data_IF_911631536756
#
_entry.id   IF_911631536756
#
_cell.length_a   1.000
_cell.length_b   1.000
_cell.length_c   1.000
_cell.angle_alpha   90.00
_cell.angle_beta   90.00
_cell.angle_gamma   90.00
#
_symmetry.space_group_name_H-M   'P 1'
#
loop_
_entity.id
_entity.type
_entity.pdbx_description
1 polymer ?
#
# COMPACT_ATOMS: atom_id res chain seq x y z
N UNK A 1 16.11 -9.27 9.32
CA UNK A 1 15.83 -7.42 9.51
C UNK A 1 14.61 -7.25 8.16
N UNK A 2 13.62 -6.87 8.09
CA UNK A 2 13.09 -6.31 6.78
C UNK A 2 13.45 -5.47 5.90
N UNK A 3 13.57 -5.50 4.88
CA UNK A 3 14.01 -4.06 3.98
C UNK A 3 13.11 -4.17 2.55
N UNK A 4 11.92 -4.54 2.30
CA UNK A 4 10.73 -4.34 1.53
C UNK A 4 9.68 -3.35 2.12
N UNK A 5 8.97 -2.27 1.01
CA UNK A 5 8.15 -1.65 1.64
C UNK A 5 6.86 -1.76 0.55
N UNK A 6 5.80 -1.17 1.19
CA UNK A 6 4.20 -1.72 0.14
C UNK A 6 3.82 0.12 0.33
N UNK A 7 3.23 0.44 -0.98
CA UNK A 7 2.53 1.86 -0.68
C UNK A 7 1.63 1.65 -1.79
N UNK A 8 -0.07 1.88 -1.17
CA UNK A 8 -1.14 2.16 -2.09
C UNK A 8 -1.91 3.71 -1.52
N UNK A 9 -2.73 3.70 -2.38
CA UNK A 9 -3.29 5.24 -2.56
C UNK A 9 -5.15 4.43 -2.54
N UNK A 10 -5.80 4.60 -1.73
CA UNK A 10 -7.43 4.46 -1.49
C UNK A 10 -8.03 5.56 -1.75
N UNK A 11 -9.03 5.33 -2.29
CA UNK A 11 -10.35 6.74 -2.43
C UNK A 11 -11.49 5.95 -2.13
N UNK A 12 -12.69 6.88 -2.28
CA UNK A 12 -13.89 6.44 -1.87
C UNK A 12 -14.75 5.79 -3.10
N UNK A 13 -14.21 5.86 -4.40
CA UNK A 13 -14.68 5.32 -5.64
C UNK A 13 -13.55 4.10 -6.02
N UNK A 14 -13.13 4.15 -5.11
CA UNK A 14 -11.83 2.98 -5.41
C UNK A 14 -11.66 1.82 -5.07
N UNK A 15 -11.32 0.82 -5.48
CA UNK A 15 -10.67 -0.73 -4.31
C UNK A 15 -10.56 -0.17 -3.02
N UNK A 16 -10.83 -0.75 -2.37
CA UNK A 16 -10.30 -0.84 -0.89
C UNK A 16 -9.42 -1.87 -0.19
N UNK A 17 -8.68 -1.00 1.31
CA UNK A 17 -7.80 -2.11 1.16
C UNK A 17 -7.93 -3.35 1.49
N UNK A 18 -9.32 -3.84 1.64
CA UNK A 18 -9.86 -5.41 2.12
C UNK A 18 -9.69 -5.94 0.33
N UNK A 19 -10.42 -4.91 -0.61
CA UNK A 19 -10.52 -5.34 -2.16
C UNK A 19 -9.37 -6.38 -2.53
N UNK A 20 -8.37 -5.57 -1.76
CA UNK A 20 -6.44 -5.95 -2.21
C UNK A 20 -6.24 -7.21 -1.77
N UNK A 21 -6.62 -7.10 -0.47
CA UNK A 21 -5.70 -7.90 0.87
C UNK A 21 -6.60 -8.99 1.34
N UNK A 22 -8.17 -9.10 0.79
CA UNK A 22 -9.06 -10.24 1.06
C UNK A 22 -9.86 -10.09 3.03
N UNK A 23 -10.26 -10.90 3.02
CA UNK A 23 -10.67 -10.72 3.81
C UNK A 23 -9.97 -11.56 6.27
N UNK A 24 -8.86 -12.89 5.30
CA UNK A 24 -8.56 -13.24 6.05
C UNK A 24 -6.61 -12.48 6.57
N UNK A 25 -6.45 -12.67 7.23
CA UNK A 25 -4.87 -12.55 7.52
C UNK A 25 -4.32 -13.65 7.77
N UNK A 26 -3.72 -15.03 6.72
CA UNK A 26 -3.07 -15.56 6.72
C UNK A 26 -2.23 -15.77 8.26
N UNK A 27 -2.60 -16.93 8.86
CA UNK A 27 -1.81 -16.91 10.65
C UNK A 27 -0.35 -17.02 10.35
N UNK A 28 0.41 -17.06 9.19
CA UNK A 28 1.34 -16.91 8.86
C UNK A 28 2.31 -15.64 8.81
N UNK A 29 1.76 -14.88 9.67
CA UNK A 29 1.89 -13.33 10.07
C UNK A 29 3.77 -13.17 11.11
N UNK A 30 4.75 -13.53 10.54
CA UNK A 30 6.41 -13.07 11.16
C UNK A 30 5.84 -11.70 11.88
N UNK A 31 5.16 -11.39 12.61
CA UNK A 31 4.73 -10.13 13.68
C UNK A 31 6.47 -8.95 12.95
N UNK A 32 5.91 -8.09 12.84
CA UNK A 32 7.45 -7.24 12.41
C UNK A 32 7.99 -6.74 13.67
N UNK A 33 7.16 -6.90 15.17
CA UNK A 33 8.05 -7.33 16.44
C UNK A 33 9.03 -8.52 16.52
N UNK A 34 8.93 -9.28 15.90
CA UNK A 34 10.03 -10.62 16.33
C UNK A 34 10.96 -10.78 14.45
N UNK A 35 10.49 -9.68 13.32
CA UNK A 35 12.07 -9.99 12.16
C UNK A 35 13.01 -8.71 12.20
N UNK A 36 12.04 -7.52 13.15
CA UNK A 36 12.55 -6.03 12.67
C UNK A 36 12.68 -5.44 11.48
N UNK A 37 12.68 -4.08 11.55
CA UNK A 37 12.54 -3.36 9.74
C UNK A 37 13.77 -2.43 10.09
N UNK A 38 14.40 -2.43 8.72
CA UNK A 38 15.36 -1.28 8.91
C UNK A 38 14.99 0.21 8.52
N UNK A 39 15.36 1.17 9.17
CA UNK A 39 14.62 1.99 9.58
C UNK A 39 14.72 2.96 8.08
N UNK A 40 15.42 2.94 7.38
CA UNK A 40 16.03 3.29 5.65
C UNK A 40 15.02 3.06 5.50
N UNK A 41 14.34 1.60 5.40
CA UNK A 41 13.13 1.34 4.33
C UNK A 41 11.78 1.97 4.58
N UNK A 42 11.60 1.85 6.38
CA UNK A 42 10.44 2.96 6.70
C UNK A 42 10.54 3.79 6.60
N UNK A 43 11.61 5.08 6.08
CA UNK A 43 11.79 6.29 6.25
C UNK A 43 11.72 7.02 4.61
N UNK A 44 11.51 5.56 3.39
CA UNK A 44 11.41 5.98 2.70
C UNK A 44 10.07 5.54 1.99
N UNK A 45 9.56 4.80 2.65
CA UNK A 45 7.73 4.71 2.19
C UNK A 45 7.19 6.03 3.49
N UNK A 46 7.97 6.47 4.31
CA UNK A 46 6.94 7.47 5.01
C UNK A 46 7.10 8.82 3.65
N UNK A 47 8.46 8.79 3.48
CA UNK A 47 9.08 10.20 2.27
C UNK A 47 7.81 9.67 1.05
N UNK A 48 7.48 8.70 0.67
CA UNK A 48 6.53 8.44 -0.56
C UNK A 48 5.68 8.34 -0.50
N UNK A 49 4.74 8.34 0.80
CA UNK A 49 3.19 8.21 1.66
C UNK A 49 3.48 10.11 1.92
N UNK A 50 3.90 10.82 2.24
CA UNK A 50 3.96 12.20 2.28
C UNK A 50 3.89 13.25 0.78
N UNK A 51 4.75 12.92 -0.28
CA UNK A 51 5.24 12.90 -1.22
C UNK A 51 3.75 13.16 -2.03
N UNK A 52 2.54 11.78 -2.08
CA UNK A 52 1.44 11.56 -2.57
C UNK A 52 0.87 12.37 -2.03
N UNK A 53 1.05 12.55 -0.67
CA UNK A 53 -0.41 13.15 0.00
C UNK A 53 -0.44 14.71 -0.71
N UNK A 54 0.36 15.02 -0.79
CA UNK A 54 1.18 16.61 -1.00
C UNK A 54 0.91 16.55 -2.23
N UNK A 55 1.26 15.86 -3.49
CA UNK A 55 0.58 15.92 -4.76
C UNK A 55 -0.95 15.77 -4.54
N UNK A 56 -1.85 14.77 -4.01
CA UNK A 56 -3.15 15.15 -3.90
C UNK A 56 -3.66 16.45 -3.30
N UNK A 57 -3.57 16.74 -2.44
CA UNK A 57 -3.94 17.90 -1.54
C UNK A 57 -3.14 19.13 -2.13
N UNK A 58 -2.28 18.89 -2.91
CA UNK A 58 -2.13 20.35 -3.12
C UNK A 58 -2.06 20.49 -4.89
N UNK A 59 -2.21 19.29 -5.55
CA UNK A 59 -2.21 19.50 -7.25
C UNK A 59 -3.54 18.55 -7.59
N UNK A 60 -4.13 18.03 -6.70
CA UNK A 60 -5.37 16.86 -7.17
C UNK A 60 -4.80 15.58 -8.31
N UNK A 61 -3.50 15.36 -7.64
CA UNK A 61 -2.65 14.37 -8.74
C UNK A 61 -2.75 12.98 -8.17
N UNK A 62 -3.65 11.82 -8.02
CA UNK A 62 -3.12 10.46 -7.44
C UNK A 62 -2.24 9.53 -8.22
N UNK A 63 -0.95 9.56 -8.51
CA UNK A 63 -0.29 9.00 -9.71
C UNK A 63 -0.11 7.03 -9.19
N UNK A 64 -1.02 6.80 -8.00
CA UNK A 64 -0.72 5.85 -7.12
C UNK A 64 -2.87 5.31 -7.00
N UNK A 65 -3.22 5.39 -7.51
CA UNK A 65 -5.14 5.45 -8.03
C UNK A 65 -4.78 4.00 -8.11
N UNK A 66 -5.50 3.50 -7.62
CA UNK A 66 -5.79 1.78 -7.88
C UNK A 66 -4.47 1.23 -8.21
N UNK A 67 -3.25 1.27 -7.65
CA UNK A 67 -2.13 0.82 -7.53
C UNK A 67 -1.75 0.44 -6.22
N UNK A 68 -0.95 -1.03 -6.17
CA UNK A 68 -0.16 -1.21 -5.08
C UNK A 68 1.56 -1.18 -5.35
N UNK A 69 2.32 0.13 -5.27
CA UNK A 69 3.27 -0.24 -5.32
C UNK A 69 4.48 -1.10 -4.46
N UNK A 70 4.85 -2.29 -4.76
CA UNK A 70 6.10 -3.01 -3.65
C UNK A 70 7.30 -2.40 -4.11
N UNK A 71 7.93 -2.33 -3.22
CA UNK A 71 9.64 -1.69 -3.61
C UNK A 71 10.38 -2.60 -2.56
N UNK A 72 11.39 -3.06 -3.60
CA UNK A 72 12.63 -3.92 -2.65
C UNK A 72 13.65 -3.13 -2.26
N UNK A 73 13.96 -3.13 -1.21
CA UNK A 73 15.48 -2.15 -0.74
C UNK A 73 16.69 -2.53 -1.42
N UNK A 74 16.53 -4.41 -1.18
CA UNK A 74 17.92 -4.71 -1.83
C UNK A 74 17.90 -4.76 -3.32
N UNK A 75 17.25 -5.18 -4.07
CA UNK A 75 17.02 -4.74 -5.51
C UNK A 75 16.88 -3.16 -6.20
N UNK A 76 16.60 -2.35 -5.46
CA UNK A 76 15.81 -1.62 -5.69
C UNK A 76 15.20 -1.30 -6.55
N UNK A 77 14.84 -2.26 -6.66
CA UNK A 77 13.68 -2.72 -8.15
C UNK A 77 11.79 -2.29 -7.46
N UNK A 78 11.04 -1.57 -8.29
CA UNK A 78 9.53 -1.20 -8.35
C UNK A 78 8.14 -2.16 -8.75
N UNK A 79 7.53 -2.62 -8.64
CA UNK A 79 6.19 -3.39 -9.02
C UNK A 79 5.47 -2.77 -8.34
N UNK A 80 4.83 -2.30 -9.90
CA UNK A 80 3.58 -2.00 -9.76
C UNK A 80 2.53 -2.70 -9.99
N UNK A 81 1.09 -3.25 -9.02
CA UNK A 81 0.20 -4.09 -9.41
C UNK A 81 -1.40 -2.96 -9.27
N UNK A 82 -1.77 -3.54 -10.47
CA UNK A 82 -3.47 -2.73 -10.85
C UNK A 82 -3.82 -3.71 -9.92
N UNK A 83 -4.84 -2.83 -9.04
CA UNK A 83 -6.31 -3.36 -8.30
C UNK A 83 -7.48 -2.64 -8.51
N UNK A 84 -8.57 -3.50 -8.73
CA UNK A 84 -9.86 -3.20 -8.61
C UNK A 84 -10.72 -2.93 -7.48
N UNK A 85 -11.89 -2.41 -7.66
CA UNK A 85 -13.13 -2.53 -6.55
C UNK A 85 -13.69 -3.81 -7.05
N UNK A 86 -13.63 -4.76 -5.71
CA UNK A 86 -14.09 -5.98 -5.58
C UNK A 86 -15.65 -5.73 -5.70
N UNK A 87 -16.49 -5.99 -6.67
CA UNK A 87 -18.49 -5.79 -6.60
C UNK A 87 -19.21 -6.07 -5.24
N UNK A 88 -18.50 -7.21 -4.87
CA UNK A 88 -18.93 -8.54 -3.43
C UNK A 88 -18.39 -7.26 -2.51
N UNK A 89 -17.31 -6.45 -2.28
CA UNK A 89 -16.58 -6.12 -0.86
C UNK A 89 -17.38 -5.77 -0.12
N UNK A 90 -17.61 -6.39 0.92
CA UNK A 90 -18.37 -5.90 2.46
C UNK A 90 -18.11 -4.71 2.78
N UNK A 91 -16.82 -3.96 2.81
CA UNK A 91 -16.63 -3.10 2.86
C UNK A 91 -16.77 -1.89 2.36
N UNK A 92 -16.47 -1.50 1.16
CA UNK A 92 -16.52 -0.29 0.36
C UNK A 92 -17.74 -0.49 -0.19
N UNK A 93 -18.91 -1.39 -0.51
CA UNK A 93 -19.94 -1.17 -1.40
C UNK A 93 -21.37 -0.91 -0.46
N UNK A 94 -20.72 -0.42 0.80
CA UNK A 94 -21.79 -0.04 1.76
C UNK A 94 -22.17 1.24 1.12
N UNK A 95 -23.88 2.04 1.36
CA UNK A 95 -24.17 3.13 1.11
C UNK A 95 -23.45 3.90 1.81
#
# INVERSE_FOLDING_TARGET
IGVQGQLAFFQPAQGCYRCVFGGGLDDDTRHCAESGVLASTTSVIASLQAHHALLYLGLNQAPLANQLMLWNGMTMQQRIIKFAKDPQCLVCNQP
#
